data_IF_066289631300
#
_entry.id   IF_066289631300
#
_cell.length_a   1.000
_cell.length_b   1.000
_cell.length_c   1.000
_cell.angle_alpha   90.00
_cell.angle_beta   90.00
_cell.angle_gamma   90.00
#
_symmetry.space_group_name_H-M   'P 1'
#
loop_
_entity.id
_entity.type
_entity.pdbx_description
1 polymer ?
#
# COMPACT_ATOMS: atom_id res chain seq x y z
N UNK A 1 24.76 -23.81 -10.65
CA UNK A 1 23.48 -24.46 -10.73
C UNK A 1 22.26 -23.87 -11.42
N UNK A 2 21.27 -24.54 -12.62
CA UNK A 2 20.24 -23.61 -13.42
C UNK A 2 19.92 -23.54 -12.36
N UNK A 3 18.93 -21.89 -12.77
CA UNK A 3 18.22 -21.39 -12.09
C UNK A 3 16.74 -22.21 -11.72
N UNK A 4 16.18 -22.14 -10.41
CA UNK A 4 14.71 -22.84 -10.35
C UNK A 4 13.67 -21.88 -10.72
N UNK A 5 13.06 -22.60 -11.75
CA UNK A 5 11.96 -21.41 -12.44
C UNK A 5 10.76 -21.56 -11.33
N UNK A 6 10.19 -19.95 -11.15
CA UNK A 6 8.78 -20.20 -9.98
C UNK A 6 8.04 -21.29 -10.56
N UNK A 7 6.95 -21.31 -9.52
CA UNK A 7 6.09 -21.97 -9.74
C UNK A 7 4.89 -21.16 -10.30
N UNK A 8 3.49 -21.76 -10.72
CA UNK A 8 2.44 -20.54 -11.47
C UNK A 8 1.83 -20.01 -10.33
N UNK A 9 1.61 -20.97 -9.38
CA UNK A 9 1.40 -19.76 -8.14
C UNK A 9 1.76 -18.95 -7.09
N UNK A 10 3.37 -18.85 -7.54
CA UNK A 10 3.88 -17.67 -6.98
C UNK A 10 4.04 -16.59 -8.10
N UNK A 11 3.52 -16.97 -8.89
CA UNK A 11 3.33 -16.11 -10.21
C UNK A 11 2.31 -15.01 -9.84
N UNK A 12 0.97 -16.12 -9.79
CA UNK A 12 -0.31 -15.93 -9.30
C UNK A 12 -0.20 -14.50 -8.20
N UNK A 13 0.60 -15.01 -7.29
CA UNK A 13 0.53 -14.18 -5.91
C UNK A 13 1.17 -12.91 -6.34
N UNK A 14 2.14 -12.77 -6.90
CA UNK A 14 2.94 -11.57 -7.35
C UNK A 14 2.00 -10.73 -7.96
N UNK A 15 0.82 -11.27 -8.69
CA UNK A 15 0.65 -10.38 -9.65
C UNK A 15 -1.28 -10.38 -8.24
N UNK A 16 -1.95 -10.99 -8.29
CA UNK A 16 -2.99 -10.29 -7.59
C UNK A 16 -2.81 -9.95 -5.80
N UNK A 17 -1.73 -10.16 -5.76
CA UNK A 17 -1.78 -9.31 -4.65
C UNK A 17 -1.61 -7.94 -4.44
N UNK A 18 -1.00 -7.28 -5.89
CA UNK A 18 -1.18 -5.76 -5.90
C UNK A 18 -1.69 -5.24 -6.09
N UNK A 19 -2.55 -6.28 -7.29
CA UNK A 19 -4.05 -5.56 -7.69
C UNK A 19 -4.96 -5.64 -6.73
N UNK A 20 -5.22 -6.64 -5.71
CA UNK A 20 -6.13 -6.53 -4.70
C UNK A 20 -5.84 -4.91 -3.75
N UNK A 21 -4.41 -4.83 -3.41
CA UNK A 21 -4.43 -3.55 -2.71
C UNK A 21 -4.58 -2.41 -3.81
N UNK A 22 -4.18 -2.30 -4.86
CA UNK A 22 -4.77 -1.15 -5.57
C UNK A 22 -6.56 -1.23 -5.75
N UNK A 23 -7.00 -2.44 -6.42
CA UNK A 23 -8.39 -2.00 -6.33
C UNK A 23 -9.06 -2.10 -5.17
N UNK A 24 -8.94 -2.30 -4.39
CA UNK A 24 -9.44 -1.72 -2.99
C UNK A 24 -9.18 -0.64 -2.34
N UNK A 25 -7.79 -0.17 -2.30
CA UNK A 25 -7.45 1.03 -1.70
C UNK A 25 -8.42 1.62 -2.84
N UNK A 26 -8.61 1.83 -4.50
CA UNK A 26 -9.76 2.83 -5.15
C UNK A 26 -11.13 2.43 -4.58
N UNK A 27 -11.76 1.40 -4.25
CA UNK A 27 -12.84 1.35 -4.04
C UNK A 27 -13.29 1.86 -2.65
N UNK A 28 -12.52 2.51 -1.71
CA UNK A 28 -13.09 2.95 -0.19
C UNK A 28 -13.84 3.98 -0.87
N UNK A 29 -14.66 4.09 0.30
CA UNK A 29 -15.95 5.48 0.26
C UNK A 29 -14.89 6.66 0.15
N UNK A 30 -13.46 6.77 0.88
CA UNK A 30 -13.02 8.28 1.18
C UNK A 30 -12.11 8.37 0.22
N UNK A 31 -12.01 7.92 -1.34
CA UNK A 31 -11.07 8.25 -2.13
C UNK A 31 -11.25 9.71 -2.61
N UNK A 32 -10.08 10.01 -2.24
CA UNK A 32 -10.18 11.44 -2.86
C UNK A 32 -10.46 12.53 -1.93
N UNK A 33 -10.59 12.05 -0.52
CA UNK A 33 -11.07 12.99 0.44
C UNK A 33 -9.80 12.20 1.03
N UNK A 34 -8.65 13.45 1.49
CA UNK A 34 -7.51 13.45 1.66
C UNK A 34 -7.66 12.94 3.21
N UNK A 35 -6.73 12.06 3.61
CA UNK A 35 -6.51 11.60 4.82
C UNK A 35 -5.24 12.74 5.48
N UNK A 36 -4.91 13.81 5.01
CA UNK A 36 -4.08 14.73 5.49
C UNK A 36 -4.29 16.45 5.74
N UNK A 37 -5.49 16.60 5.57
CA UNK A 37 -5.86 18.11 5.97
C UNK A 37 -6.29 17.90 7.21
N UNK A 38 -5.23 18.40 8.73
CA UNK A 38 -6.13 18.26 9.83
C UNK A 38 -6.69 19.34 10.06
N UNK A 39 -7.66 20.20 9.36
CA UNK A 39 -8.54 20.88 9.57
C UNK A 39 -9.78 20.13 8.83
N UNK A 40 -9.69 19.24 7.72
CA UNK A 40 -10.58 18.41 7.30
C UNK A 40 -11.06 17.12 7.78
N UNK A 41 -10.01 17.05 8.50
CA UNK A 41 -10.49 15.64 9.87
C UNK A 41 -11.99 15.43 10.09
N UNK A 42 -12.77 16.25 10.27
CA UNK A 42 -14.46 16.48 9.84
C UNK A 42 -14.98 15.72 8.69
N UNK A 43 -14.37 15.83 7.77
CA UNK A 43 -15.10 15.31 6.71
C UNK A 43 -14.65 13.85 6.16
N UNK A 44 -13.50 13.91 6.61
CA UNK A 44 -12.71 12.57 6.76
C UNK A 44 -13.47 11.21 7.73
N UNK A 45 -13.72 12.00 9.05
CA UNK A 45 -14.51 10.80 9.59
C UNK A 45 -16.11 10.94 9.28
N UNK A 46 -17.00 12.03 8.54
CA UNK A 46 -17.43 11.80 8.52
C UNK A 46 -18.14 10.75 7.27
N UNK A 47 -17.43 10.25 6.12
CA UNK A 47 -17.63 9.50 5.51
C UNK A 47 -16.83 7.69 6.01
N UNK A 48 -16.03 7.71 7.06
CA UNK A 48 -15.98 6.70 7.69
C UNK A 48 -17.31 6.67 8.74
N UNK A 49 -17.82 7.57 8.97
CA UNK A 49 -18.84 6.90 9.85
C UNK A 49 -20.51 6.79 9.03
N UNK A 50 -20.32 7.28 7.80
CA UNK A 50 -21.26 6.85 6.71
C UNK A 50 -21.05 5.63 6.25
N UNK A 51 -19.92 4.99 6.23
CA UNK A 51 -19.63 3.54 5.24
C UNK A 51 -18.88 3.06 6.03
N UNK A 52 -18.69 2.43 7.55
CA UNK A 52 -17.88 1.93 8.01
C UNK A 52 -18.17 0.17 7.57
N UNK A 53 -18.76 -0.51 7.04
CA UNK A 53 -19.16 -1.77 6.69
C UNK A 53 -17.71 -2.28 4.93
N UNK A 54 -18.31 -0.98 4.32
CA UNK A 54 -17.69 -0.98 3.28
C UNK A 54 -15.78 -0.49 3.33
N UNK A 55 -15.39 0.26 4.56
CA UNK A 55 -14.49 0.64 4.96
C UNK A 55 -13.79 -1.07 5.61
N UNK A 56 -14.58 -1.58 6.59
CA UNK A 56 -13.87 -3.30 7.09
C UNK A 56 -13.54 -4.03 6.16
N UNK A 57 -14.51 -3.92 5.05
CA UNK A 57 -14.28 -4.73 4.28
C UNK A 57 -13.31 -4.93 3.40
N UNK A 58 -13.00 -3.64 2.62
CA UNK A 58 -11.83 -3.06 1.85
C UNK A 58 -10.99 -3.16 2.37
N UNK A 59 -10.62 -2.62 3.39
CA UNK A 59 -9.41 -2.49 4.50
C UNK A 59 -8.99 -4.15 4.43
N UNK A 60 -9.86 -5.00 5.15
CA UNK A 60 -9.50 -6.89 4.84
C UNK A 60 -8.88 -7.03 4.05
N UNK A 61 -9.51 -6.65 2.89
CA UNK A 61 -8.95 -7.18 1.10
C UNK A 61 -7.52 -6.83 0.90
N UNK A 62 -7.30 -5.39 1.36
CA UNK A 62 -5.71 -4.65 1.07
C UNK A 62 -4.94 -5.65 1.84
N UNK A 63 -5.53 -5.73 3.12
CA UNK A 63 -4.52 -6.39 3.73
C UNK A 63 -4.36 -7.78 3.35
N UNK A 64 -5.10 -9.08 3.14
CA UNK A 64 -4.94 -10.10 1.69
C UNK A 64 -4.51 -9.90 1.13
N UNK A 65 -4.45 -8.59 -0.17
CA UNK A 65 -3.35 -8.59 -0.98
C UNK A 65 -1.67 -8.26 -0.43
N UNK A 66 -1.82 -7.34 0.73
CA UNK A 66 -0.43 -7.72 1.04
C UNK A 66 0.39 -8.60 1.24
N UNK A 67 -0.66 -9.50 2.49
CA UNK A 67 -0.07 -11.21 2.43
C UNK A 67 -0.10 -12.25 1.37
N UNK A 68 -0.48 -11.81 0.28
CA UNK A 68 -0.56 -12.35 -0.99
C UNK A 68 0.53 -12.26 -1.51
N UNK A 69 1.26 -11.20 -1.39
CA UNK A 69 2.67 -9.88 -2.41
C UNK A 69 3.58 -10.72 -1.54
N UNK A 70 3.13 -10.55 -0.18
CA UNK A 70 4.34 -11.10 0.68
C UNK A 70 4.52 -12.81 0.44
N UNK A 71 3.92 -13.64 0.35
CA UNK A 71 4.22 -14.93 -0.23
C UNK A 71 4.49 -15.26 -1.28
N UNK A 72 4.63 -14.28 -2.46
CA UNK A 72 5.11 -13.94 -3.71
C UNK A 72 6.41 -13.97 -3.46
N UNK A 73 7.03 -12.67 -2.79
CA UNK A 73 8.27 -12.44 -2.46
C UNK A 73 9.00 -13.50 -1.57
N UNK A 74 8.69 -14.06 -1.10
CA UNK A 74 9.25 -15.03 -0.18
C UNK A 74 9.13 -16.76 -1.25
N UNK A 75 8.49 -16.78 -2.21
CA UNK A 75 8.60 -17.66 -3.09
C UNK A 75 10.00 -17.14 -3.72
N UNK A 76 9.96 -15.88 -4.57
CA UNK A 76 10.81 -15.30 -5.39
C UNK A 76 12.10 -15.69 -4.42
N UNK A 77 12.78 -15.25 -3.18
CA UNK A 77 13.58 -16.01 -2.36
C UNK A 77 13.85 -17.10 -2.21
N UNK A 78 13.09 -18.15 -1.78
CA UNK A 78 13.70 -19.24 -1.82
C UNK A 78 13.64 -19.93 -2.92
N UNK A 79 13.59 -19.38 -4.49
CA UNK A 79 14.21 -19.69 -5.97
C UNK A 79 15.71 -18.83 -6.07
N UNK A 80 15.92 -17.77 -5.41
CA UNK A 80 16.32 -16.98 -5.83
C UNK A 80 18.10 -17.65 -5.48
N UNK A 81 19.29 -17.55 -6.61
CA UNK A 81 20.48 -18.00 -6.51
C UNK A 81 21.23 -17.91 -5.31
N UNK A 82 22.01 -18.83 -4.48
CA UNK A 82 22.95 -17.91 -3.56
C UNK A 82 24.17 -17.18 -4.08
N UNK A 83 24.37 -15.86 -3.81
CA UNK A 83 25.38 -14.60 -3.78
C UNK A 83 24.85 -13.42 -3.79
N UNK A 84 25.10 -12.59 -4.54
CA UNK A 84 24.72 -11.08 -3.85
C UNK A 84 23.30 -10.97 -4.18
N UNK A 85 22.90 -11.75 -5.29
CA UNK A 85 21.13 -11.56 -5.34
C UNK A 85 20.28 -11.87 -4.06
N UNK A 86 20.80 -13.19 -3.39
CA UNK A 86 20.06 -13.68 -2.42
C UNK A 86 20.26 -12.49 -1.18
N UNK A 87 20.94 -12.37 -0.88
CA UNK A 87 21.42 -11.16 -0.05
C UNK A 87 20.17 -9.79 -0.07
N UNK A 88 20.14 -9.26 -1.24
CA UNK A 88 19.65 -8.46 -1.47
C UNK A 88 17.89 -8.61 -1.78
N UNK A 89 17.74 -10.24 -2.54
CA UNK A 89 16.55 -10.50 -2.16
C UNK A 89 15.55 -10.80 -0.73
N UNK A 90 16.87 -10.78 -0.07
CA UNK A 90 16.55 -11.61 1.82
C UNK A 90 16.24 -10.04 2.43
N UNK A 91 16.93 -8.73 1.95
CA UNK A 91 16.74 -7.62 1.89
C UNK A 91 15.51 -7.33 1.67
N UNK A 92 15.17 -7.40 0.09
CA UNK A 92 13.91 -7.27 -0.09
C UNK A 92 12.66 -7.82 0.48
N UNK A 93 13.02 -9.02 0.91
CA UNK A 93 11.51 -9.68 2.00
C UNK A 93 11.45 -9.13 3.29
N UNK A 94 12.58 -8.86 3.72
CA UNK A 94 12.47 -8.39 4.91
C UNK A 94 11.86 -6.93 4.97
N UNK A 95 12.00 -6.09 3.91
CA UNK A 95 11.19 -4.95 3.91
C UNK A 95 9.93 -4.84 3.40
N UNK A 96 9.80 -6.05 2.61
CA UNK A 96 8.20 -6.77 2.29
C UNK A 96 7.23 -6.74 3.78
N UNK A 97 8.11 -7.99 4.61
CA UNK A 97 7.63 -8.35 5.90
C UNK A 97 7.24 -7.23 6.86
N UNK A 98 8.55 -6.10 6.75
CA UNK A 98 8.04 -4.75 7.79
C UNK A 98 6.69 -3.82 6.99
N UNK A 99 6.37 -4.19 5.81
CA UNK A 99 5.65 -3.16 5.22
C UNK A 99 4.44 -3.24 5.05
N UNK A 100 4.11 -4.99 5.44
CA UNK A 100 2.62 -6.12 5.76
C UNK A 100 2.77 -5.16 7.29
N UNK A 101 3.83 -5.48 7.72
CA UNK A 101 3.13 -5.24 9.42
C UNK A 101 3.06 -3.54 9.85
N UNK A 102 3.37 -2.78 9.30
CA UNK A 102 2.91 -1.09 9.34
C UNK A 102 1.96 -1.48 8.57
N UNK A 103 1.55 -1.99 7.34
CA UNK A 103 -0.05 -1.67 6.48
C UNK A 103 -1.07 -2.54 7.45
N UNK A 104 -0.76 -3.66 8.18
CA UNK A 104 -1.72 -3.99 9.29
C UNK A 104 -1.60 -3.21 10.20
N UNK A 105 -0.91 -2.59 10.86
CA UNK A 105 -1.73 -1.55 11.84
C UNK A 105 -2.03 -0.04 11.77
N UNK A 106 -1.54 0.54 10.08
CA UNK A 106 -2.61 1.58 9.91
C UNK A 106 -3.81 1.23 9.70
N UNK A 107 -4.29 -0.03 8.91
CA UNK A 107 -5.82 -0.46 8.54
C UNK A 107 -6.39 -0.94 10.32
N UNK A 108 -5.28 -1.74 11.08
CA UNK A 108 -6.13 -1.08 12.20
C UNK A 108 -6.27 -0.17 13.14
N UNK A 109 -5.56 0.70 12.72
CA UNK A 109 -6.36 2.22 13.21
C UNK A 109 -7.26 2.63 12.46
N UNK A 110 -7.29 2.62 11.23
CA UNK A 110 -8.64 3.25 10.49
C UNK A 110 -9.31 2.25 10.65
N UNK A 111 -9.14 1.51 10.94
CA UNK A 111 -10.94 0.26 11.65
C UNK A 111 -11.37 0.44 12.67
N UNK A 112 -10.37 1.33 13.65
CA UNK A 112 -10.63 2.05 15.14
C UNK A 112 -11.09 3.54 14.87
N UNK A 113 -10.87 4.27 13.75
CA UNK A 113 -10.90 5.65 13.78
C UNK A 113 -12.21 5.22 13.33
N UNK A 114 -12.75 4.34 12.40
CA UNK A 114 -14.35 3.96 12.14
C UNK A 114 -15.33 3.57 12.84
N UNK A 115 -14.99 3.21 13.91
CA UNK A 115 -15.98 2.41 15.27
C UNK A 115 -16.09 4.05 15.86
N UNK A 116 -15.33 4.44 16.13
CA UNK A 116 -15.32 5.70 16.73
C UNK A 116 -15.92 7.03 16.13
N UNK A 117 -15.74 6.88 14.73
CA UNK A 117 -16.73 8.12 13.65
C UNK A 117 -18.29 7.77 14.02
N UNK A 118 -18.77 6.17 13.47
CA UNK A 118 -20.06 5.69 13.79
C UNK A 118 -20.06 6.11 15.06
N UNK A 119 -19.52 5.83 16.10
CA UNK A 119 -20.32 6.02 17.60
C UNK A 119 -20.50 7.50 17.75
N UNK A 120 -19.77 8.47 17.77
CA UNK A 120 -19.79 10.17 17.03
C UNK A 120 -21.14 10.68 16.78
N UNK A 121 -21.07 9.83 15.14
CA UNK A 121 -22.26 9.99 14.44
C UNK A 121 -23.70 9.71 15.04
N UNK A 122 -23.94 8.30 15.88
CA UNK A 122 -24.88 7.97 16.66
C UNK A 122 -25.04 8.66 17.82
N UNK A 123 -24.20 9.45 18.75
CA UNK A 123 -24.52 10.25 20.00
C UNK A 123 -24.78 11.33 19.07
N UNK A 124 -24.59 12.46 18.27
CA UNK A 124 -25.15 13.41 17.47
C UNK A 124 -26.24 12.87 17.28
N UNK A 125 -26.97 11.93 16.24
CA UNK A 125 -28.28 11.35 16.34
C UNK A 125 -29.31 11.78 17.34
N UNK A 126 -28.57 10.93 18.49
CA UNK A 126 -29.40 11.05 20.03
C UNK A 126 -29.46 11.84 20.59
N UNK A 127 -29.05 13.50 20.06
CA UNK A 127 -29.05 14.38 20.41
C UNK A 127 -27.96 14.94 21.86
N UNK A 128 -26.91 14.08 21.63
CA UNK A 128 -25.98 13.86 22.76
C UNK A 128 -24.54 14.68 22.09
N UNK A 129 -24.68 16.05 22.28
CA UNK A 129 -23.69 16.90 21.65
C UNK A 129 -22.22 16.75 22.24
N UNK A 130 -22.45 16.51 23.46
CA UNK A 130 -20.95 16.34 24.08
C UNK A 130 -20.37 14.93 24.08
N UNK A 131 -20.86 13.69 23.75
CA UNK A 131 -20.60 12.44 23.54
C UNK A 131 -20.19 12.42 22.26
N UNK A 132 -21.02 13.04 21.37
CA UNK A 132 -20.66 13.13 19.71
C UNK A 132 -18.84 13.64 19.60
N UNK A 133 -18.72 14.98 20.52
CA UNK A 133 -17.86 15.69 20.44
C UNK A 133 -16.48 15.21 20.76
N UNK A 134 -16.47 14.23 22.20
CA UNK A 134 -16.04 13.31 22.69
C UNK A 134 -15.50 12.15 21.86
N UNK A 135 -16.19 11.31 21.12
CA UNK A 135 -15.84 10.53 20.36
C UNK A 135 -15.16 10.76 18.79
N UNK A 136 -15.67 11.80 18.52
CA UNK A 136 -14.64 12.73 17.31
C UNK A 136 -13.64 13.17 17.63
N UNK A 137 -12.91 13.53 18.85
CA UNK A 137 -11.91 14.01 19.34
C UNK A 137 -11.04 12.59 19.23
N UNK A 138 -11.26 11.53 19.98
CA UNK A 138 -10.60 10.26 19.60
C UNK A 138 -10.42 9.96 18.06
N UNK A 139 -11.33 9.70 17.69
CA UNK A 139 -11.54 9.47 15.99
C UNK A 139 -10.22 10.13 15.36
N UNK A 140 -10.42 11.82 15.64
CA UNK A 140 -9.19 13.23 15.45
C UNK A 140 -7.71 12.40 16.00
N UNK A 141 -7.69 12.25 16.76
CA UNK A 141 -6.49 11.80 17.59
C UNK A 141 -5.76 10.18 16.93
N UNK A 142 -6.61 9.45 16.50
CA UNK A 142 -6.19 8.16 15.57
C UNK A 142 -5.85 8.29 14.58
N UNK A 143 -6.61 9.16 14.07
CA UNK A 143 -6.32 9.63 12.63
C UNK A 143 -4.77 10.46 12.41
N UNK A 144 -4.57 11.14 13.24
CA UNK A 144 -2.79 11.44 13.27
C UNK A 144 -2.17 10.45 13.54
N UNK A 145 -2.18 9.43 14.15
CA UNK A 145 -1.49 7.97 14.37
C UNK A 145 -1.61 7.51 13.15
N UNK A 146 -2.42 7.41 12.27
CA UNK A 146 -3.01 6.64 11.27
C UNK A 146 -2.11 6.90 10.22
N UNK A 147 -2.00 8.27 10.01
CA UNK A 147 -1.06 8.98 9.28
C UNK A 147 0.41 8.98 9.68
N UNK A 148 1.15 9.30 10.37
CA UNK A 148 2.28 9.06 10.85
C UNK A 148 2.60 7.31 10.37
N UNK A 149 2.12 6.68 10.89
CA UNK A 149 2.05 4.77 10.53
C UNK A 149 1.67 4.54 8.81
N UNK A 150 1.12 5.51 7.92
CA UNK A 150 0.78 5.32 7.01
C UNK A 150 1.92 6.17 5.85
N UNK A 151 2.68 6.95 6.16
CA UNK A 151 3.71 7.57 6.15
C UNK A 151 5.16 6.61 6.03
N UNK A 152 5.36 6.01 7.29
CA UNK A 152 6.46 4.98 7.38
C UNK A 152 6.16 3.77 6.69
N UNK A 153 5.11 3.41 6.58
CA UNK A 153 4.70 2.46 5.40
C UNK A 153 4.63 2.58 3.77
N UNK A 154 4.55 3.66 3.16
CA UNK A 154 5.10 3.99 2.18
C UNK A 154 6.53 3.96 1.66
N UNK A 155 7.23 4.74 2.92
CA UNK A 155 8.58 4.85 2.43
C UNK A 155 9.48 2.93 2.55
N UNK A 156 9.19 1.75 3.88
CA UNK A 156 9.42 1.13 3.47
C UNK A 156 9.27 0.47 2.35
N UNK A 157 7.81 0.69 2.08
CA UNK A 157 7.16 -0.15 0.89
C UNK A 157 8.22 0.20 -0.70
N UNK A 158 8.07 1.32 -0.57
CA UNK A 158 9.09 2.13 -1.54
C UNK A 158 10.42 1.79 -1.85
N UNK A 159 11.31 1.31 -0.17
CA UNK A 159 12.62 0.91 -0.11
C UNK A 159 12.63 -0.50 -0.80
N UNK A 160 11.46 -0.97 -0.10
CA UNK A 160 11.35 -3.09 -0.84
C UNK A 160 11.69 -3.18 -1.97
N UNK A 161 10.39 -2.42 -3.09
CA UNK A 161 10.13 -2.49 -4.46
C UNK A 161 11.78 -2.18 -5.12
N UNK A 162 12.25 -1.16 -4.42
CA UNK A 162 13.62 -0.36 -5.10
C UNK A 162 14.80 -2.36 -4.94
N UNK A 163 14.63 -2.36 -3.78
CA UNK A 163 15.55 -3.52 -2.89
C UNK A 163 15.52 -4.78 -4.20
N UNK A 164 14.03 -5.60 -4.28
CA UNK A 164 13.72 -6.19 -5.03
C UNK A 164 13.81 -6.27 -6.82
N UNK A 165 13.12 -5.07 -7.33
CA UNK A 165 14.22 -4.78 -8.66
C UNK A 165 15.61 -4.67 -8.50
N UNK A 166 16.21 -4.42 -7.93
CA UNK A 166 18.20 -4.81 -8.08
C UNK A 166 18.17 -6.27 -7.77
N UNK A 167 17.30 -6.93 -6.86
CA UNK A 167 17.88 -7.90 -6.61
C UNK A 167 17.57 -9.39 -7.92
N UNK A 168 16.20 -8.45 -8.29
CA UNK A 168 15.53 -9.72 -9.57
C UNK A 168 16.47 -9.43 -10.67
N UNK A 169 17.41 -8.26 -10.75
CA UNK A 169 18.20 -7.99 -12.19
C UNK A 169 19.06 -9.02 -11.91
N UNK A 170 19.83 -9.07 -10.68
CA UNK A 170 21.09 -10.10 -10.98
C UNK A 170 20.76 -11.65 -10.79
N UNK A 171 19.65 -11.69 -10.47
CA UNK A 171 19.31 -13.19 -10.20
C UNK A 171 18.74 -13.91 -11.54
N UNK A 172 18.34 -12.72 -12.46
CA UNK A 172 17.65 -13.32 -13.55
C UNK A 172 16.47 -13.94 -13.44
N UNK A 173 15.50 -14.50 -12.37
CA UNK A 173 14.66 -16.00 -11.85
C UNK A 173 13.03 -14.83 -12.62
N UNK A 174 12.96 -13.69 -13.25
CA UNK A 174 11.58 -12.82 -13.44
C UNK A 174 11.61 -13.29 -15.17
N UNK A 175 10.39 -13.25 -15.80
CA UNK A 175 10.54 -13.26 -16.68
C UNK A 175 9.44 -12.13 -17.34
N UNK A 176 9.93 -12.44 -18.53
CA UNK A 176 9.25 -11.08 -19.47
C UNK A 176 8.11 -10.69 -18.96
N UNK A 177 6.79 -11.61 -18.65
CA UNK A 177 5.83 -11.04 -18.62
C UNK A 177 5.52 -10.92 -17.08
N UNK A 178 6.23 -11.25 -16.37
CA UNK A 178 5.74 -10.71 -14.58
C UNK A 178 6.35 -9.31 -14.38
N UNK A 179 7.89 -9.38 -15.32
CA UNK A 179 8.81 -7.53 -15.69
C UNK A 179 7.32 -6.85 -15.94
N UNK A 180 6.68 -7.13 -17.12
CA UNK A 180 5.60 -5.84 -17.49
C UNK A 180 4.22 -6.28 -16.55
N UNK A 181 4.27 -7.18 -15.71
CA UNK A 181 3.10 -7.05 -14.87
C UNK A 181 3.28 -5.85 -13.69
N UNK A 182 4.93 -6.07 -13.27
CA UNK A 182 5.57 -4.99 -12.21
C UNK A 182 5.33 -3.54 -13.30
N UNK A 183 5.99 -3.27 -14.58
CA UNK A 183 5.84 -1.80 -15.22
C UNK A 183 4.29 -1.38 -15.17
N UNK A 184 3.21 -2.61 -15.59
CA UNK A 184 1.80 -1.93 -15.66
C UNK A 184 1.15 -1.63 -14.13
N UNK A 185 2.05 -2.34 -12.76
CA UNK A 185 1.45 -1.73 -11.40
C UNK A 185 1.81 -0.36 -11.48
N UNK A 186 3.43 -0.06 -11.72
CA UNK A 186 4.04 1.34 -11.36
C UNK A 186 2.98 2.29 -12.37
N UNK A 187 2.56 2.25 -13.91
CA UNK A 187 2.02 2.90 -14.41
C UNK A 187 0.44 3.06 -13.94
N UNK A 188 -0.20 2.19 -13.78
CA UNK A 188 -1.46 2.33 -12.79
C UNK A 188 -1.38 3.58 -11.84
N UNK A 189 -0.41 2.92 -10.90
CA UNK A 189 0.35 3.93 -9.84
C UNK A 189 0.59 5.45 -10.50
N UNK A 190 0.87 5.82 -11.11
CA UNK A 190 0.87 6.97 -11.75
C UNK A 190 -0.26 7.53 -12.62
N UNK A 191 -1.03 6.88 -13.13
CA UNK A 191 -2.52 7.14 -13.34
C UNK A 191 -2.92 7.55 -12.47
N UNK A 192 -3.48 6.92 -11.00
CA UNK A 192 -3.77 7.52 -9.69
C UNK A 192 -3.09 8.58 -9.24
N UNK A 193 -2.03 9.06 -9.27
CA UNK A 193 -1.72 9.71 -8.62
C UNK A 193 -1.64 10.81 -9.47
N UNK A 194 -1.95 10.75 -10.73
CA UNK A 194 -1.72 11.94 -11.65
C UNK A 194 -3.61 12.20 -12.01
N UNK A 195 -4.32 11.40 -11.58
CA UNK A 195 -5.85 12.00 -11.64
C UNK A 195 -6.10 13.04 -10.21
N UNK A 196 -5.64 12.44 -9.50
CA UNK A 196 -5.91 12.98 -7.95
C UNK A 196 -5.40 13.89 -7.81
N UNK A 197 -5.78 15.43 -8.04
CA UNK A 197 -5.53 16.66 -7.56
C UNK A 197 -4.40 16.53 -6.24
N UNK A 198 -2.82 16.89 -6.75
CA UNK A 198 -2.16 17.03 -5.52
C UNK A 198 -2.41 18.45 -5.16
N UNK A 199 -3.21 18.70 -3.84
CA UNK A 199 -3.56 19.20 -3.41
C UNK A 199 -2.51 20.42 -3.01
N UNK A 200 -2.62 21.86 -3.06
CA UNK A 200 -1.04 22.72 -3.21
C UNK A 200 -0.54 22.85 -1.75
N UNK A 201 -1.25 22.12 -0.49
CA UNK A 201 -0.82 22.17 0.72
C UNK A 201 0.80 21.22 1.19
N UNK A 202 1.56 22.36 1.71
CA UNK A 202 2.97 21.63 1.36
C UNK A 202 3.27 20.51 2.23
N UNK A 203 2.30 20.28 3.06
CA UNK A 203 2.17 18.39 3.43
C UNK A 203 1.84 17.63 2.70
N UNK A 204 0.93 17.80 2.31
CA UNK A 204 -0.26 17.30 1.13
C UNK A 204 0.92 16.67 -0.47
N UNK A 205 1.59 17.93 -0.90
CA UNK A 205 2.10 18.11 -2.12
C UNK A 205 2.98 16.90 -2.00
N UNK A 206 4.13 16.45 -0.62
CA UNK A 206 5.22 15.71 -0.45
C UNK A 206 4.47 14.46 -0.31
N UNK A 207 3.95 14.23 0.33
CA UNK A 207 2.41 12.80 0.16
C UNK A 207 2.19 12.46 -1.30
N UNK A 208 2.09 12.99 -2.08
CA UNK A 208 1.47 12.63 -3.55
C UNK A 208 3.14 12.98 -4.50
N UNK A 209 3.93 13.20 -4.11
CA UNK A 209 5.48 12.99 -5.06
C UNK A 209 6.22 12.22 -4.17
N UNK A 210 6.01 11.31 -2.94
CA UNK A 210 6.69 10.19 -2.62
C UNK A 210 5.89 9.08 -3.25
N UNK A 211 3.92 8.91 -3.60
CA UNK A 211 3.67 8.11 -3.91
C UNK A 211 3.86 7.98 -5.91
N UNK A 212 3.69 9.04 -6.71
CA UNK A 212 4.85 9.51 -7.55
C UNK A 212 5.84 8.70 -7.83
N UNK A 213 7.28 9.05 -7.02
CA UNK A 213 8.19 8.48 -6.74
C UNK A 213 8.63 6.97 -6.55
N UNK A 214 7.19 6.46 -6.04
CA UNK A 214 7.07 4.93 -5.73
C UNK A 214 6.66 4.36 -6.99
N UNK A 215 5.37 4.59 -7.85
CA UNK A 215 5.10 4.24 -8.93
C UNK A 215 6.03 4.52 -9.97
N UNK A 216 7.29 5.53 -10.38
CA UNK A 216 8.15 5.28 -11.26
C UNK A 216 8.83 4.61 -10.68
N UNK A 217 9.79 4.19 -9.49
CA UNK A 217 10.32 3.26 -8.77
C UNK A 217 10.33 1.84 -9.48
N UNK A 218 8.71 1.43 -9.24
CA UNK A 218 7.97 0.00 -10.07
C UNK A 218 8.26 0.05 -11.42
N UNK A 219 7.92 1.32 -11.95
CA UNK A 219 8.09 1.20 -13.76
C UNK A 219 9.71 1.06 -14.06
N UNK A 220 10.25 1.63 -13.10
CA UNK A 220 11.84 1.85 -13.61
C UNK A 220 12.42 0.19 -13.22
N UNK A 221 12.26 -0.30 -12.08
CA UNK A 221 12.28 -1.79 -12.04
C UNK A 221 11.68 -2.62 -12.91
N UNK A 222 10.79 -2.96 -13.11
CA UNK A 222 9.95 -3.73 -14.47
C UNK A 222 10.50 -3.42 -15.57
N UNK A 223 10.79 -1.89 -16.15
CA UNK A 223 11.25 -1.64 -17.95
C UNK A 223 12.85 -2.21 -17.32
N UNK A 224 13.50 -1.72 -16.64
CA UNK A 224 15.04 -2.63 -16.34
C UNK A 224 14.98 -4.20 -16.32
N UNK A 225 14.13 -4.75 -15.80
CA UNK A 225 14.72 -6.46 -15.78
C UNK A 225 13.88 -6.76 -17.11
N UNK A 226 12.84 -6.16 -17.72
CA UNK A 226 12.14 -6.38 -19.35
C UNK A 226 13.94 -6.14 -20.08
N UNK A 227 14.13 -5.15 -20.16
CA UNK A 227 15.57 -4.51 -20.93
C UNK A 227 16.72 -5.60 -20.54
N UNK A 228 16.42 -6.09 -19.57
CA UNK A 228 18.28 -7.29 -19.18
C UNK A 228 17.50 -8.61 -19.55
N UNK A 229 16.48 -9.15 -19.63
CA UNK A 229 15.92 -10.54 -20.16
C UNK A 229 15.79 -10.36 -21.54
N UNK A 230 16.10 -8.96 -22.08
CA UNK A 230 15.92 -9.25 -24.23
C UNK A 230 17.53 -9.02 -24.51
N UNK A 231 18.61 -9.21 -23.65
CA UNK A 231 20.08 -8.75 -24.11
C UNK A 231 20.90 -10.25 -23.30
#
# INVERSE_FOLDING_TARGET
MAAKKMENIGIVWLILGPVLIVLFNLLQPHVGIQPTDPQNAEAYLGKLAANGDSIRIYSILILFGFIIYTGGILRLSSITPDGEAKIRMNAALILTVASLALSAVFIGLTLGETDLAEKGAAAAAAGNAAGSATYMGYAGTLHAAAFGVNQAFVYVASLSVLVLGLASIEAKIINVRLSQAIALVGLVGIVVTSIWNINTEEGVTIVGYLYLIWALLIISSGVTIYRNQNK
#
